data_IF_148403495764
#
_entry.id   IF_148403495764
#
_cell.length_a   1.000
_cell.length_b   1.000
_cell.length_c   1.000
_cell.angle_alpha   90.00
_cell.angle_beta   90.00
_cell.angle_gamma   90.00
#
_symmetry.space_group_name_H-M   'P 1'
#
loop_
_entity.id
_entity.type
_entity.pdbx_description
1 polymer ?
#
# COMPACT_ATOMS: atom_id res chain seq x y z
N UNK A 1 30.79 -21.70 -5.34
CA UNK A 1 30.68 -20.86 -6.32
C UNK A 1 30.42 -19.87 -6.33
N UNK A 2 30.63 -18.69 -7.36
CA UNK A 2 30.61 -17.58 -6.95
C UNK A 2 29.22 -17.26 -7.99
N UNK A 3 28.21 -16.42 -7.78
CA UNK A 3 26.73 -16.09 -8.78
C UNK A 3 26.74 -14.99 -9.03
N UNK A 4 26.37 -14.89 -10.54
CA UNK A 4 25.70 -13.53 -10.92
C UNK A 4 24.26 -14.25 -11.06
N UNK A 5 23.44 -12.95 -10.90
CA UNK A 5 21.57 -13.10 -11.10
C UNK A 5 21.60 -12.12 -12.61
N UNK A 6 21.20 -13.20 -13.55
CA UNK A 6 20.69 -12.37 -14.80
C UNK A 6 19.19 -12.73 -14.77
N UNK A 7 18.73 -10.79 -14.89
CA UNK A 7 17.28 -10.65 -15.05
C UNK A 7 16.75 -9.79 -16.32
N UNK A 8 17.99 -9.63 -17.18
CA UNK A 8 17.60 -9.16 -18.09
C UNK A 8 17.83 -9.71 -19.34
N UNK A 9 16.83 -9.20 -20.80
CA UNK A 9 17.00 -10.49 -21.57
C UNK A 9 18.23 -10.16 -22.12
N UNK A 10 18.81 -9.24 -22.15
CA UNK A 10 20.25 -8.36 -22.56
C UNK A 10 21.24 -9.22 -22.40
N UNK A 11 21.56 -9.21 -20.71
CA UNK A 11 22.50 -10.24 -20.34
C UNK A 11 22.45 -11.53 -20.36
N UNK A 12 21.02 -12.08 -20.32
CA UNK A 12 20.99 -13.58 -21.07
C UNK A 12 21.34 -13.51 -22.57
N UNK A 13 21.40 -12.45 -23.36
CA UNK A 13 21.71 -12.53 -24.42
C UNK A 13 23.31 -12.76 -24.79
N UNK A 14 24.06 -12.21 -23.75
CA UNK A 14 24.88 -12.15 -24.06
C UNK A 14 25.91 -13.58 -23.05
N UNK A 15 24.92 -13.86 -22.40
CA UNK A 15 25.70 -15.65 -22.24
C UNK A 15 25.60 -16.79 -22.92
N UNK A 16 24.64 -16.51 -24.61
CA UNK A 16 24.58 -16.88 -24.76
C UNK A 16 25.15 -19.07 -25.46
N UNK A 17 26.91 -18.48 -25.95
CA UNK A 17 27.78 -19.08 -26.26
C UNK A 17 27.85 -19.88 -25.10
N UNK A 18 28.45 -19.88 -24.04
CA UNK A 18 28.51 -20.46 -22.40
C UNK A 18 26.95 -21.37 -22.41
N UNK A 19 25.93 -20.88 -22.66
CA UNK A 19 24.48 -21.71 -22.46
C UNK A 19 24.76 -22.46 -23.39
N UNK A 20 24.89 -22.56 -24.68
CA UNK A 20 25.03 -23.52 -25.91
C UNK A 20 25.88 -24.32 -25.56
N UNK A 21 27.00 -24.27 -25.08
CA UNK A 21 28.19 -24.94 -24.71
C UNK A 21 27.81 -26.10 -22.82
N UNK A 22 27.46 -25.43 -22.60
CA UNK A 22 26.75 -26.24 -21.47
C UNK A 22 25.69 -27.43 -21.78
N UNK A 23 24.60 -26.86 -22.65
CA UNK A 23 23.73 -27.50 -23.26
C UNK A 23 23.90 -28.96 -24.17
N UNK A 24 24.70 -28.46 -24.33
CA UNK A 24 25.34 -29.54 -25.85
C UNK A 24 26.06 -30.51 -24.47
N UNK A 25 26.52 -30.58 -23.64
CA UNK A 25 27.74 -31.26 -22.74
C UNK A 25 27.18 -31.96 -21.37
N UNK A 26 25.83 -31.54 -20.74
CA UNK A 26 24.74 -31.65 -20.07
C UNK A 26 24.21 -32.71 -20.53
N UNK A 27 24.03 -33.93 -19.74
CA UNK A 27 23.54 -35.36 -19.99
C UNK A 27 21.79 -34.97 -19.98
N UNK A 28 21.83 -34.06 -18.64
CA UNK A 28 20.37 -34.03 -17.45
C UNK A 28 19.68 -32.56 -19.10
N UNK A 29 20.45 -32.10 -20.04
CA UNK A 29 19.96 -31.01 -21.22
C UNK A 29 18.65 -31.57 -21.49
N UNK A 30 17.54 -30.65 -22.07
CA UNK A 30 16.67 -30.91 -22.49
C UNK A 30 15.99 -30.19 -23.23
N UNK A 31 14.46 -30.24 -24.20
CA UNK A 31 14.37 -29.21 -25.20
C UNK A 31 14.00 -27.70 -24.69
N UNK A 32 13.52 -27.66 -23.53
CA UNK A 32 12.92 -26.69 -22.40
C UNK A 32 13.78 -25.53 -22.08
N UNK A 33 15.18 -26.31 -22.20
CA UNK A 33 16.74 -25.42 -21.77
C UNK A 33 17.03 -25.01 -22.60
N UNK A 34 16.66 -25.55 -24.24
CA UNK A 34 17.36 -24.98 -24.79
C UNK A 34 17.65 -23.51 -25.37
N UNK A 35 18.23 -22.83 -25.57
CA UNK A 35 18.31 -21.34 -26.04
C UNK A 35 17.22 -20.94 -26.78
N UNK A 36 17.00 -21.82 -27.45
CA UNK A 36 16.01 -20.72 -28.47
C UNK A 36 14.55 -20.96 -28.34
N UNK A 37 14.38 -22.17 -27.06
CA UNK A 37 13.19 -22.04 -26.42
C UNK A 37 13.12 -21.41 -25.34
N UNK A 38 13.98 -20.55 -24.54
CA UNK A 38 13.99 -19.70 -23.46
C UNK A 38 14.30 -18.33 -23.63
N UNK A 39 14.42 -18.03 -25.04
CA UNK A 39 14.54 -16.69 -25.46
C UNK A 39 13.72 -16.32 -26.09
N UNK A 40 12.65 -17.95 -26.32
CA UNK A 40 11.17 -17.24 -26.28
C UNK A 40 10.02 -17.42 -25.82
N UNK A 41 10.54 -17.72 -24.36
CA UNK A 41 9.78 -18.04 -23.47
C UNK A 41 9.90 -17.41 -21.97
N UNK A 42 11.30 -16.71 -21.88
CA UNK A 42 11.62 -15.66 -20.78
C UNK A 42 11.15 -14.33 -21.45
N UNK A 43 10.62 -13.75 -22.32
CA UNK A 43 10.09 -12.40 -22.34
C UNK A 43 8.61 -12.43 -22.25
N UNK A 44 8.02 -13.87 -22.16
CA UNK A 44 6.40 -13.65 -21.69
C UNK A 44 6.40 -14.26 -20.38
N UNK A 45 7.09 -14.48 -19.63
CA UNK A 45 7.40 -14.78 -18.23
C UNK A 45 7.29 -13.31 -17.11
N UNK A 46 6.63 -12.82 -16.37
CA UNK A 46 7.13 -11.61 -15.43
C UNK A 46 8.16 -12.30 -14.04
N UNK A 47 9.13 -11.27 -13.75
CA UNK A 47 9.81 -11.43 -12.61
C UNK A 47 10.89 -12.82 -13.26
N UNK A 48 11.43 -13.49 -14.09
CA UNK A 48 12.48 -14.36 -14.18
C UNK A 48 13.66 -13.76 -13.67
N UNK A 49 14.16 -14.89 -13.66
CA UNK A 49 15.49 -14.51 -13.23
C UNK A 49 16.96 -15.97 -13.33
N UNK A 50 17.65 -15.78 -13.50
CA UNK A 50 18.67 -17.32 -13.76
C UNK A 50 19.93 -17.05 -12.85
N UNK A 51 20.20 -17.81 -12.40
CA UNK A 51 21.38 -18.34 -11.41
C UNK A 51 22.66 -18.44 -12.24
N UNK A 52 23.11 -17.38 -12.42
CA UNK A 52 24.50 -18.24 -13.60
C UNK A 52 25.98 -18.23 -12.21
N UNK A 53 25.95 -19.26 -12.27
CA UNK A 53 27.43 -19.87 -11.24
C UNK A 53 28.33 -20.27 -12.04
N UNK A 54 29.51 -19.62 -11.44
CA UNK A 54 31.00 -20.12 -11.62
C UNK A 54 32.04 -20.25 -10.50
N UNK A 55 33.00 -20.93 -10.73
CA UNK A 55 33.77 -21.27 -9.76
C UNK A 55 34.52 -20.07 -9.45
N UNK A 56 35.67 -19.65 -8.42
CA UNK A 56 35.98 -18.45 -8.12
C UNK A 56 37.12 -17.95 -9.08
N UNK A 57 37.66 -18.83 -9.71
CA UNK A 57 39.02 -19.01 -10.29
C UNK A 57 38.10 -19.00 -12.05
N UNK A 58 37.44 -19.39 -12.28
CA UNK A 58 37.02 -19.75 -13.61
C UNK A 58 36.41 -18.16 -14.20
N UNK A 59 36.87 -17.80 -15.41
CA UNK A 59 36.53 -16.67 -16.47
C UNK A 59 34.69 -17.40 -16.73
N UNK A 60 34.86 -18.31 -17.14
CA UNK A 60 33.52 -18.72 -17.64
C UNK A 60 32.35 -19.98 -16.95
N UNK A 61 30.88 -19.16 -17.04
CA UNK A 61 30.09 -19.74 -15.94
C UNK A 61 30.01 -21.58 -16.33
N UNK A 62 29.69 -22.14 -15.50
CA UNK A 62 29.84 -23.75 -15.04
C UNK A 62 28.65 -23.88 -14.54
N UNK A 63 27.87 -23.97 -14.63
CA UNK A 63 26.30 -23.92 -14.33
C UNK A 63 25.08 -22.80 -14.73
N UNK A 64 23.32 -22.86 -14.72
CA UNK A 64 22.75 -22.31 -14.69
C UNK A 64 21.53 -22.71 -14.36
N UNK A 65 20.77 -22.21 -13.71
CA UNK A 65 19.33 -22.51 -13.40
C UNK A 65 18.35 -21.21 -13.10
N UNK A 66 17.63 -21.39 -14.30
CA UNK A 66 16.63 -20.55 -14.60
C UNK A 66 15.70 -20.64 -14.32
N UNK A 67 14.83 -19.50 -13.15
CA UNK A 67 13.82 -19.75 -11.98
C UNK A 67 12.75 -18.29 -12.43
N UNK A 68 11.51 -18.22 -11.89
CA UNK A 68 10.55 -17.17 -11.77
C UNK A 68 10.12 -16.54 -10.13
N UNK A 69 9.94 -16.23 -9.85
CA UNK A 69 8.83 -15.89 -8.72
C UNK A 69 7.32 -15.46 -9.09
N UNK A 70 6.11 -16.07 -8.58
CA UNK A 70 4.81 -15.77 -8.62
C UNK A 70 4.61 -15.30 -7.35
N UNK A 71 4.02 -14.65 -7.06
CA UNK A 71 3.00 -14.08 -5.82
C UNK A 71 1.49 -14.08 -5.99
N UNK A 72 1.28 -14.25 -4.99
CA UNK A 72 -0.15 -14.91 -4.91
C UNK A 72 -0.55 -14.34 -3.17
N UNK A 73 -1.95 -13.97 -3.13
CA UNK A 73 -2.55 -13.48 -1.98
C UNK A 73 -2.96 -14.78 -1.14
N UNK A 74 -2.25 -15.08 0.24
CA UNK A 74 -3.29 -16.04 1.03
C UNK A 74 -4.20 -15.92 1.53
N UNK A 75 -5.22 -16.97 1.19
CA UNK A 75 -6.78 -16.57 1.49
C UNK A 75 -7.02 -16.31 2.96
N UNK A 76 -6.38 -17.46 3.84
CA UNK A 76 -6.35 -17.50 5.47
C UNK A 76 -5.87 -16.12 5.74
N UNK A 77 -4.55 -15.55 5.93
CA UNK A 77 -3.86 -14.62 6.39
C UNK A 77 -4.21 -13.25 5.28
N UNK A 78 -4.45 -13.29 3.90
CA UNK A 78 -4.43 -11.91 3.68
C UNK A 78 -3.21 -11.54 3.01
N UNK A 79 -1.91 -12.02 3.30
CA UNK A 79 -0.94 -11.88 2.99
C UNK A 79 -0.32 -12.01 1.71
N UNK A 80 0.28 -11.13 0.88
CA UNK A 80 1.20 -11.59 -0.21
C UNK A 80 2.36 -12.80 0.35
N UNK A 81 2.28 -13.73 -0.74
CA UNK A 81 3.32 -14.78 -0.20
C UNK A 81 3.65 -14.80 -1.74
N UNK A 82 5.25 -15.09 -1.74
CA UNK A 82 5.96 -15.36 -2.87
C UNK A 82 6.24 -16.74 -2.85
N UNK A 83 6.30 -17.80 -4.37
CA UNK A 83 6.14 -18.73 -5.05
C UNK A 83 7.73 -18.76 -5.39
N UNK A 84 8.63 -19.62 -5.66
CA UNK A 84 9.67 -20.16 -6.71
C UNK A 84 9.63 -21.33 -7.58
N UNK A 85 8.95 -20.96 -8.92
CA UNK A 85 9.44 -22.09 -9.97
C UNK A 85 10.21 -22.13 -10.63
N UNK A 86 10.86 -23.42 -11.05
CA UNK A 86 12.15 -23.51 -11.57
C UNK A 86 11.65 -23.79 -13.00
N UNK A 87 12.31 -23.15 -14.00
CA UNK A 87 12.12 -22.65 -15.52
C UNK A 87 12.98 -24.15 -16.02
N UNK A 88 12.29 -24.12 -17.25
CA UNK A 88 12.85 -25.59 -18.40
C UNK A 88 11.82 -26.62 -17.38
N UNK A 89 10.93 -26.92 -16.34
CA UNK A 89 10.25 -28.13 -16.03
C UNK A 89 8.90 -27.97 -16.71
N UNK A 90 8.62 -28.27 -18.01
CA UNK A 90 7.61 -28.31 -18.54
C UNK A 90 7.38 -29.62 -18.47
N UNK A 91 6.99 -30.50 -17.63
CA UNK A 91 6.71 -32.21 -17.92
C UNK A 91 7.78 -33.12 -18.17
N UNK A 92 8.66 -32.63 -17.87
CA UNK A 92 10.59 -32.93 -18.47
C UNK A 92 10.80 -34.08 -17.36
N UNK A 93 10.42 -34.09 -16.19
CA UNK A 93 11.45 -34.86 -15.11
C UNK A 93 12.34 -33.71 -14.96
N UNK A 94 12.59 -32.94 -15.06
CA UNK A 94 13.92 -32.18 -14.55
C UNK A 94 13.99 -31.17 -13.82
N UNK A 95 14.51 -30.83 -12.88
CA UNK A 95 14.67 -29.10 -12.62
C UNK A 95 14.72 -28.16 -13.16
N UNK A 96 15.74 -28.26 -14.30
CA UNK A 96 16.17 -26.75 -14.80
C UNK A 96 17.60 -26.92 -14.83
N UNK A 97 18.64 -27.48 -14.06
CA UNK A 97 20.01 -26.84 -14.16
C UNK A 97 20.52 -27.48 -14.36
N UNK A 98 21.20 -26.45 -15.64
CA UNK A 98 21.94 -27.11 -16.36
C UNK A 98 24.03 -26.83 -15.83
N UNK A 99 24.33 -27.90 -16.03
CA UNK A 99 25.68 -27.59 -15.45
C UNK A 99 26.66 -28.67 -16.34
N UNK A 100 28.16 -28.08 -15.84
CA UNK A 100 29.36 -28.93 -16.61
C UNK A 100 29.24 -30.33 -15.71
N UNK A 101 29.28 -31.60 -16.34
CA UNK A 101 29.85 -32.90 -16.03
C UNK A 101 30.95 -33.01 -14.77
N UNK A 102 30.18 -33.15 -13.80
CA UNK A 102 31.43 -32.98 -12.56
C UNK A 102 31.19 -32.07 -11.81
N UNK A 103 30.53 -31.29 -11.98
CA UNK A 103 29.81 -30.07 -11.28
C UNK A 103 28.72 -30.27 -10.52
N UNK A 104 28.02 -31.48 -10.54
CA UNK A 104 26.52 -31.46 -10.14
C UNK A 104 26.56 -30.97 -8.85
N UNK A 105 26.76 -31.87 -8.12
CA UNK A 105 26.70 -31.45 -6.23
C UNK A 105 26.92 -29.94 -6.66
N UNK A 106 27.79 -29.81 -6.90
CA UNK A 106 28.86 -28.24 -6.32
C UNK A 106 28.01 -26.97 -6.87
N UNK A 107 27.03 -27.33 -7.90
CA UNK A 107 25.87 -26.68 -8.81
C UNK A 107 24.80 -26.95 -7.85
N UNK A 108 24.26 -27.40 -7.37
CA UNK A 108 23.07 -28.04 -6.97
C UNK A 108 23.14 -27.32 -5.53
N UNK A 109 24.23 -27.77 -4.75
CA UNK A 109 24.39 -26.98 -3.86
C UNK A 109 24.34 -25.80 -3.55
N UNK A 110 24.88 -25.08 -4.52
CA UNK A 110 25.29 -23.24 -4.64
C UNK A 110 23.95 -23.00 -4.84
N UNK A 111 23.13 -23.23 -5.91
CA UNK A 111 21.89 -22.95 -6.42
C UNK A 111 20.75 -23.32 -5.31
N UNK A 112 21.16 -23.85 -4.20
CA UNK A 112 19.81 -24.08 -3.30
C UNK A 112 20.74 -23.33 -1.72
N UNK A 113 22.05 -22.31 -2.04
CA UNK A 113 22.41 -22.09 -0.53
C UNK A 113 21.93 -20.52 -1.42
N UNK A 114 21.58 -20.06 -2.49
CA UNK A 114 21.06 -18.93 -2.76
C UNK A 114 19.60 -18.53 -2.49
N UNK A 115 19.00 -19.64 -3.05
CA UNK A 115 17.41 -20.21 -2.70
C UNK A 115 16.85 -19.70 -1.40
N UNK A 116 17.72 -20.28 -0.74
CA UNK A 116 17.47 -20.23 0.93
C UNK A 116 17.82 -18.88 1.39
N UNK A 117 18.50 -17.97 0.71
CA UNK A 117 18.77 -16.68 1.04
C UNK A 117 17.82 -15.90 0.83
N UNK A 118 17.27 -16.18 -0.10
CA UNK A 118 15.91 -15.36 -1.19
C UNK A 118 14.69 -15.11 -0.04
N UNK A 119 13.43 -15.04 -0.28
CA UNK A 119 12.62 -14.29 0.54
C UNK A 119 11.49 -15.32 -0.29
N UNK A 120 10.64 -16.42 0.63
CA UNK A 120 10.03 -16.68 -0.09
C UNK A 120 8.71 -17.78 0.83
N UNK A 121 7.45 -18.04 0.30
CA UNK A 121 6.70 -18.94 1.27
C UNK A 121 6.77 -20.29 0.24
N UNK A 122 6.77 -20.59 -0.55
CA UNK A 122 6.84 -21.53 -1.29
C UNK A 122 7.97 -21.94 -2.37
N UNK A 123 8.24 -23.68 -2.67
CA UNK A 123 9.54 -23.22 -3.66
C UNK A 123 9.01 -25.25 -4.38
N UNK A 124 8.66 -24.86 -5.77
CA UNK A 124 7.49 -25.73 -6.07
C UNK A 124 8.66 -26.78 -7.38
N UNK A 125 8.73 -27.87 -7.41
CA UNK A 125 9.31 -28.45 -7.96
C UNK A 125 8.06 -29.60 -8.98
N UNK A 126 7.23 -28.88 -10.32
CA UNK A 126 7.05 -29.47 -10.87
C UNK A 126 7.40 -30.80 -11.32
N UNK A 127 6.29 -32.05 -12.03
CA UNK A 127 6.93 -32.43 -13.07
C UNK A 127 8.44 -33.56 -12.59
N UNK A 128 8.50 -33.91 -11.16
CA UNK A 128 9.92 -33.98 -10.98
C UNK A 128 9.59 -36.05 -11.56
N UNK A 129 11.00 -36.18 -12.59
CA UNK A 129 11.75 -37.46 -12.07
C UNK A 129 12.86 -37.86 -11.05
N UNK A 130 12.28 -38.42 -10.32
CA UNK A 130 13.30 -38.66 -9.03
C UNK A 130 14.29 -39.44 -9.27
N UNK A 131 14.90 -40.18 -10.69
CA UNK A 131 16.20 -40.61 -10.65
C UNK A 131 17.12 -39.69 -11.08
N UNK A 132 16.97 -38.12 -11.01
CA UNK A 132 18.41 -37.46 -10.79
C UNK A 132 18.91 -37.18 -9.85
N UNK A 133 19.75 -37.65 -9.28
CA UNK A 133 20.27 -37.02 -8.14
C UNK A 133 20.93 -35.91 -7.77
N UNK A 134 20.87 -35.07 -8.59
CA UNK A 134 20.72 -33.08 -8.66
C UNK A 134 19.82 -32.41 -8.51
N UNK A 135 18.84 -33.24 -9.00
CA UNK A 135 17.00 -32.87 -8.15
C UNK A 135 17.13 -33.38 -6.56
N UNK A 136 17.26 -34.50 -6.33
CA UNK A 136 17.35 -35.03 -5.11
C UNK A 136 18.44 -34.44 -4.09
N UNK A 137 19.53 -34.18 -4.75
CA UNK A 137 20.67 -33.28 -3.62
C UNK A 137 19.96 -31.85 -3.22
N UNK A 138 19.09 -30.92 -4.43
CA UNK A 138 18.56 -29.90 -4.40
C UNK A 138 18.07 -29.81 -3.24
N UNK A 139 16.75 -30.89 -3.26
CA UNK A 139 15.70 -31.49 -2.24
C UNK A 139 16.22 -31.23 -0.73
N UNK A 140 17.19 -31.94 -0.79
CA UNK A 140 18.11 -32.21 0.45
C UNK A 140 18.62 -31.28 1.16
N UNK A 141 18.78 -29.80 0.65
CA UNK A 141 19.58 -28.75 0.95
C UNK A 141 18.14 -27.98 1.69
N UNK A 142 17.08 -28.28 1.78
CA UNK A 142 15.63 -28.20 2.32
C UNK A 142 15.00 -29.47 3.11
N UNK A 143 15.77 -29.52 3.90
CA UNK A 143 15.34 -31.40 4.69
C UNK A 143 15.02 -30.93 6.33
N UNK A 144 15.75 -29.62 6.46
CA UNK A 144 15.50 -28.88 7.61
C UNK A 144 14.71 -28.58 8.20
N UNK A 145 14.58 -28.01 9.87
CA UNK A 145 13.23 -27.68 10.38
C UNK A 145 12.67 -26.60 9.58
N UNK A 146 12.68 -25.72 8.78
CA UNK A 146 12.52 -24.40 8.32
C UNK A 146 11.20 -24.54 7.30
N UNK A 147 11.68 -25.89 6.63
CA UNK A 147 10.66 -26.22 5.46
C UNK A 147 9.57 -27.58 5.99
N UNK A 148 8.42 -27.85 5.47
CA UNK A 148 7.93 -28.63 5.14
C UNK A 148 8.06 -29.90 3.56
N UNK A 149 8.12 -30.61 3.45
CA UNK A 149 7.96 -31.00 2.10
C UNK A 149 6.42 -31.64 1.97
N UNK A 150 5.67 -31.52 0.71
CA UNK A 150 4.49 -31.82 0.35
C UNK A 150 4.79 -32.52 -0.82
N UNK A 151 4.18 -33.78 -0.95
CA UNK A 151 4.01 -34.80 -1.82
C UNK A 151 2.37 -34.19 -2.49
N UNK A 152 2.56 -34.01 -3.88
CA UNK A 152 1.43 -33.37 -4.49
C UNK A 152 1.10 -34.71 -5.03
N UNK A 153 0.50 -35.63 -4.36
CA UNK A 153 0.21 -36.92 -4.85
C UNK A 153 -1.32 -36.90 -6.18
N UNK A 154 -0.97 -37.02 -7.23
CA UNK A 154 -2.31 -37.60 -8.62
C UNK A 154 -2.86 -38.47 -8.06
N UNK A 155 -4.68 -38.03 -7.98
CA UNK A 155 -5.35 -38.90 -7.80
C UNK A 155 -5.21 -40.61 -7.38
N UNK A 156 -5.42 -41.07 -6.48
CA UNK A 156 -5.85 -42.59 -6.39
C UNK A 156 -7.10 -42.73 -7.86
N UNK A 157 -6.06 -43.38 -8.74
CA UNK A 157 -7.24 -43.91 -10.10
C UNK A 157 -5.89 -45.64 -10.06
N UNK A 158 -6.68 -46.07 -9.73
CA UNK A 158 -6.07 -47.34 -9.85
C UNK A 158 -5.86 -48.09 -10.99
N UNK A 159 -4.82 -47.99 -11.32
CA UNK A 159 -4.57 -48.12 -13.12
C UNK A 159 -2.49 -49.03 -12.84
N UNK A 160 -2.76 -50.78 -12.69
CA UNK A 160 -1.91 -51.17 -12.87
C UNK A 160 -0.70 -50.73 -14.04
N UNK A 161 0.12 -50.06 -14.50
CA UNK A 161 0.94 -49.72 -15.20
C UNK A 161 2.14 -49.38 -14.47
N UNK A 162 3.70 -50.01 -14.63
CA UNK A 162 4.83 -49.64 -14.23
C UNK A 162 5.04 -47.79 -15.16
N UNK A 163 4.34 -46.93 -15.02
CA UNK A 163 4.84 -45.83 -15.21
C UNK A 163 5.42 -45.33 -13.55
N UNK A 164 6.56 -44.61 -13.67
CA UNK A 164 6.95 -43.81 -12.30
C UNK A 164 6.16 -42.72 -12.44
N UNK A 165 5.22 -42.29 -11.39
CA UNK A 165 4.54 -41.14 -10.99
C UNK A 165 4.85 -40.36 -11.00
N UNK A 166 4.79 -39.14 -12.00
CA UNK A 166 5.29 -37.70 -11.84
C UNK A 166 4.69 -37.40 -10.45
N UNK A 167 5.90 -36.71 -9.95
CA UNK A 167 5.51 -36.13 -8.67
C UNK A 167 5.69 -34.32 -8.68
N UNK A 168 4.59 -33.62 -7.90
CA UNK A 168 4.64 -32.40 -7.73
C UNK A 168 5.07 -31.94 -6.56
N UNK A 169 6.62 -31.80 -6.30
CA UNK A 169 6.88 -31.70 -5.11
C UNK A 169 6.94 -30.27 -4.31
N UNK A 170 6.52 -29.75 -3.42
CA UNK A 170 6.15 -28.53 -2.78
C UNK A 170 6.75 -28.45 -1.80
N UNK A 171 7.91 -27.47 -1.46
CA UNK A 171 8.63 -27.17 -0.45
C UNK A 171 7.86 -25.99 0.06
N UNK A 172 7.82 -26.04 1.30
CA UNK A 172 6.93 -24.99 1.85
C UNK A 172 7.84 -24.55 2.72
N UNK A 173 7.98 -23.17 3.33
CA UNK A 173 7.96 -22.73 4.80
C UNK A 173 7.09 -22.95 5.87
N UNK A 174 7.36 -23.34 7.01
CA UNK A 174 6.98 -24.47 8.21
C UNK A 174 5.61 -23.09 8.59
N UNK A 175 6.25 -21.98 8.48
CA UNK A 175 5.06 -20.21 8.43
C UNK A 175 3.89 -20.01 7.39
N UNK A 176 4.18 -20.96 6.86
CA UNK A 176 3.61 -20.94 5.39
C UNK A 176 3.54 -19.63 4.82
N UNK A 177 4.49 -18.37 5.31
CA UNK A 177 4.92 -17.09 4.95
C UNK A 177 6.03 -17.29 4.47
N UNK A 178 6.34 -15.62 3.41
CA UNK A 178 7.62 -16.15 3.19
C UNK A 178 8.81 -15.67 4.44
N UNK A 179 9.71 -16.30 3.96
CA UNK A 179 11.27 -16.21 4.81
C UNK A 179 11.65 -14.60 4.84
N UNK A 180 11.66 -14.60 6.87
CA UNK A 180 11.98 -13.48 7.11
C UNK A 180 10.71 -12.51 7.11
N UNK A 181 9.48 -12.90 7.17
CA UNK A 181 8.21 -12.18 6.60
C UNK A 181 8.65 -11.33 5.97
N UNK A 182 9.39 -10.70 4.73
CA UNK A 182 9.54 -10.07 3.70
C UNK A 182 9.17 -10.73 2.19
N UNK A 183 9.19 -9.76 1.66
CA UNK A 183 8.69 -10.14 0.15
C UNK A 183 10.10 -10.15 -0.14
N UNK A 184 9.83 -11.30 -1.41
CA UNK A 184 11.50 -10.87 -2.80
C UNK A 184 11.24 -9.97 -3.25
N UNK A 185 12.36 -9.31 -3.44
CA UNK A 185 12.64 -8.47 -4.10
C UNK A 185 12.09 -8.13 -5.66
N UNK A 186 11.51 -9.07 -5.97
CA UNK A 186 11.22 -8.86 -7.45
C UNK A 186 10.10 -9.05 -7.28
N UNK A 187 8.83 -9.50 -6.45
CA UNK A 187 7.55 -9.12 -5.92
C UNK A 187 7.10 -7.60 -5.37
N UNK A 188 8.28 -6.89 -4.91
CA UNK A 188 7.77 -5.89 -4.29
C UNK A 188 7.07 -4.64 -5.57
N UNK A 189 7.08 -4.67 -6.20
CA UNK A 189 6.52 -3.56 -7.87
C UNK A 189 5.44 -4.23 -7.79
N UNK A 190 4.97 -5.68 -8.46
CA UNK A 190 3.94 -6.00 -7.95
C UNK A 190 2.85 -5.93 -7.09
N UNK A 191 3.34 -6.62 -5.48
CA UNK A 191 2.45 -5.98 -4.89
C UNK A 191 2.16 -4.37 -4.33
N UNK A 192 3.06 -3.51 -4.57
CA UNK A 192 2.97 -2.57 -4.28
C UNK A 192 1.52 -1.78 -5.45
N UNK A 193 1.69 -2.80 -7.21
CA UNK A 193 0.60 -2.18 -8.02
C UNK A 193 -0.62 -3.34 -7.42
N UNK A 194 -0.55 -4.12 -7.21
CA UNK A 194 -1.87 -5.18 -6.24
C UNK A 194 -2.03 -3.95 -5.34
N UNK A 195 -1.66 -3.71 -4.54
CA UNK A 195 -1.80 -2.98 -3.31
C UNK A 195 -2.84 -1.28 -3.89
N UNK A 196 -2.41 -1.05 -4.74
CA UNK A 196 -3.15 0.22 -5.16
C UNK A 196 -4.27 -0.25 -5.91
N UNK A 197 -4.37 -1.19 -6.73
CA UNK A 197 -5.68 -1.75 -7.26
C UNK A 197 -6.52 -2.27 -6.11
N UNK A 198 -6.31 -2.29 -5.26
CA UNK A 198 -7.34 -2.84 -4.11
C UNK A 198 -7.52 -1.61 -3.64
N UNK A 199 -6.73 -0.68 -3.37
CA UNK A 199 -7.35 0.99 -2.40
C UNK A 199 -8.19 1.18 -3.84
N UNK A 200 -8.00 1.57 -4.83
CA UNK A 200 -8.49 2.35 -5.86
C UNK A 200 -10.14 1.20 -5.94
N UNK A 201 -10.72 0.55 -5.56
CA UNK A 201 -11.44 -0.88 -5.54
C UNK A 201 -12.03 -0.73 -4.15
N UNK A 202 -11.72 0.14 -3.29
CA UNK A 202 -11.90 0.15 -1.28
C UNK A 202 -12.31 -0.87 -0.86
N UNK A 203 -11.00 -2.01 -1.43
CA UNK A 203 -10.80 -2.65 -0.07
C UNK A 203 -9.37 -2.66 0.59
N UNK A 204 -9.93 -1.81 1.53
CA UNK A 204 -8.65 -0.78 2.19
C UNK A 204 -7.79 -1.76 3.23
N UNK A 205 -8.22 -2.73 3.91
CA UNK A 205 -7.62 -3.93 4.35
C UNK A 205 -6.59 -4.72 3.68
N UNK A 206 -6.97 -4.86 2.59
CA UNK A 206 -6.07 -6.17 1.93
C UNK A 206 -4.90 -4.95 0.87
N UNK A 207 -5.65 -3.75 1.04
CA UNK A 207 -4.66 -2.53 0.51
C UNK A 207 -2.92 -1.88 1.40
N UNK A 208 -3.82 -2.09 2.70
CA UNK A 208 -2.93 -1.82 3.61
C UNK A 208 -2.16 -3.09 4.09
N UNK A 209 -2.47 -3.98 4.11
CA UNK A 209 -1.29 -5.36 3.94
C UNK A 209 -0.05 -5.48 3.11
N UNK A 210 -1.14 -4.75 1.67
CA UNK A 210 0.26 -4.73 0.83
C UNK A 210 1.12 -3.94 0.62
N UNK A 211 1.05 -2.60 1.06
CA UNK A 211 1.38 -1.25 1.31
C UNK A 211 2.24 -1.61 2.54
N UNK A 212 2.03 -2.06 3.31
CA UNK A 212 2.84 -2.71 4.51
C UNK A 212 3.92 -3.82 4.66
N UNK A 213 3.50 -4.69 3.69
CA UNK A 213 4.56 -5.70 3.39
C UNK A 213 5.58 -5.21 2.51
N UNK A 214 5.44 -4.23 1.02
CA UNK A 214 6.34 -3.25 0.63
C UNK A 214 7.03 -2.35 1.31
N UNK A 215 6.37 -1.92 2.53
CA UNK A 215 6.80 -0.93 3.17
C UNK A 215 8.06 -1.78 4.13
N UNK A 216 8.28 -2.71 4.53
CA UNK A 216 8.69 -3.84 5.10
C UNK A 216 10.06 -4.43 4.21
N UNK A 217 9.78 -5.01 3.03
CA UNK A 217 10.40 -5.23 2.02
C UNK A 217 11.71 -4.06 1.68
N UNK A 218 11.10 -2.69 1.42
CA UNK A 218 11.72 -1.72 0.88
C UNK A 218 11.52 -0.80 1.51
N UNK A 219 12.13 -0.73 3.28
CA UNK A 219 11.80 0.77 3.61
C UNK A 219 12.28 2.29 3.12
N UNK A 220 12.22 2.02 1.66
CA UNK A 220 12.99 3.70 1.15
C UNK A 220 11.70 3.60 -0.10
N UNK A 221 10.90 2.93 -0.06
CA UNK A 221 9.55 2.78 -0.77
C UNK A 221 8.84 3.82 -0.86
N UNK A 222 8.73 5.32 -1.57
CA UNK A 222 8.23 6.24 -1.41
C UNK A 222 6.34 6.39 -1.77
N UNK A 223 6.37 5.70 -2.33
CA UNK A 223 4.91 5.11 -3.02
C UNK A 223 3.83 4.31 -2.19
N UNK A 224 4.73 3.33 -1.56
CA UNK A 224 3.87 2.57 -0.62
C UNK A 224 3.32 3.43 0.67
N UNK A 225 4.54 4.23 0.99
CA UNK A 225 4.38 5.18 2.38
C UNK A 225 2.80 6.44 1.76
N UNK A 226 3.26 6.77 0.57
CA UNK A 226 2.18 7.81 0.37
C UNK A 226 0.68 7.18 0.24
N UNK A 227 0.72 6.11 -0.34
CA UNK A 227 -0.62 5.13 -0.28
C UNK A 227 -0.84 4.91 0.82
N UNK A 228 0.04 4.50 1.99
CA UNK A 228 -0.80 3.85 2.98
C UNK A 228 -1.14 5.38 3.80
N UNK A 229 -0.29 6.51 3.46
CA UNK A 229 -0.82 7.75 4.06
C UNK A 229 -1.94 8.29 3.73
N UNK A 230 -2.23 7.75 2.71
CA UNK A 230 -3.86 8.48 2.04
C UNK A 230 -4.76 7.32 2.46
N UNK A 231 -4.56 6.03 2.83
CA UNK A 231 -5.41 4.83 3.17
C UNK A 231 -5.71 5.71 4.78
N UNK A 232 -4.83 5.92 5.51
CA UNK A 232 -5.22 6.32 6.51
C UNK A 232 -5.88 6.88 6.93
N UNK A 233 -5.29 8.37 6.22
CA UNK A 233 -6.36 9.06 6.11
C UNK A 233 -7.93 8.80 5.92
N UNK A 234 -8.14 8.28 4.63
CA UNK A 234 -9.60 7.94 4.20
C UNK A 234 -10.12 6.74 5.58
N UNK A 235 -9.27 6.14 6.26
CA UNK A 235 -10.18 5.10 7.16
C UNK A 235 -9.89 6.25 8.53
N UNK A 236 -9.98 7.68 8.56
CA UNK A 236 -9.69 8.54 9.90
C UNK A 236 -8.97 8.63 10.74
N UNK A 237 -7.73 7.54 10.25
CA UNK A 237 -6.68 7.13 11.23
C UNK A 237 -5.54 8.37 11.14
N UNK A 238 -6.06 9.61 11.57
CA UNK A 238 -5.16 11.14 11.38
C UNK A 238 -3.94 10.93 11.99
N UNK A 239 -3.71 10.63 12.75
CA UNK A 239 -2.54 9.94 13.49
C UNK A 239 -1.22 9.50 13.12
N UNK A 240 -1.94 7.89 12.26
CA UNK A 240 -0.83 7.75 11.58
C UNK A 240 0.02 8.25 10.44
N UNK A 241 -1.26 8.74 9.83
CA UNK A 241 -1.40 9.19 8.27
C UNK A 241 -0.19 10.65 8.71
N UNK A 242 -0.22 11.27 9.45
CA UNK A 242 0.81 11.98 9.63
C UNK A 242 1.74 12.15 10.03
N UNK A 243 2.22 11.02 11.10
CA UNK A 243 3.45 10.30 11.06
C UNK A 243 3.96 9.70 9.46
N UNK A 244 3.13 9.54 8.92
CA UNK A 244 3.92 8.81 7.36
C UNK A 244 4.09 9.94 5.84
N UNK A 245 2.85 11.14 6.21
CA UNK A 245 3.10 12.15 5.55
C UNK A 245 4.88 12.92 6.21
N UNK A 246 4.79 13.22 7.44
CA UNK A 246 6.53 13.73 7.85
C UNK A 246 7.30 13.20 7.56
N UNK A 247 7.10 11.56 7.15
CA UNK A 247 8.35 10.63 7.19
C UNK A 247 8.66 10.90 5.26
N UNK A 248 7.44 11.59 4.49
CA UNK A 248 8.04 11.83 2.97
C UNK A 248 8.09 13.35 2.90
N UNK A 249 8.49 14.38 3.64
CA UNK A 249 8.72 15.23 3.12
C UNK A 249 9.82 15.99 2.46
N UNK A 250 10.91 15.25 2.74
CA UNK A 250 12.05 15.04 2.49
C UNK A 250 12.50 14.27 1.00
N UNK A 251 11.90 13.45 0.73
CA UNK A 251 11.67 12.19 0.11
C UNK A 251 11.08 12.22 -1.54
N UNK A 252 9.81 13.16 -1.46
CA UNK A 252 9.38 13.46 -2.64
C UNK A 252 9.05 14.61 -3.60
N UNK A 253 9.46 14.51 -5.07
CA UNK A 253 9.40 16.30 -5.46
C UNK A 253 8.32 16.83 -5.45
N UNK A 254 7.21 16.19 -5.30
CA UNK A 254 5.90 16.84 -4.87
C UNK A 254 6.12 17.21 -2.96
N UNK A 255 6.58 17.84 -2.51
CA UNK A 255 6.50 18.36 -1.05
C UNK A 255 5.48 19.17 -0.89
N UNK A 256 4.88 20.13 -1.86
CA UNK A 256 3.75 20.72 -1.60
C UNK A 256 2.14 20.04 -0.86
N UNK A 257 2.43 19.24 -1.93
CA UNK A 257 1.13 18.16 -1.63
C UNK A 257 1.45 17.58 -0.45
N UNK A 258 2.59 17.02 -0.18
CA UNK A 258 2.20 16.36 0.97
C UNK A 258 2.11 16.74 2.42
N UNK A 259 2.54 18.16 2.70
CA UNK A 259 2.74 19.41 3.36
C UNK A 259 1.20 19.99 3.68
N UNK A 260 0.92 19.44 2.49
CA UNK A 260 -0.95 19.80 2.31
C UNK A 260 -1.49 19.00 3.07
N UNK A 261 -1.59 17.69 2.70
CA UNK A 261 -2.13 16.25 3.61
C UNK A 261 -1.85 16.54 4.99
N UNK A 262 -0.49 16.52 5.40
CA UNK A 262 -0.32 16.90 6.83
C UNK A 262 -1.21 17.97 7.44
N UNK A 263 -1.38 19.20 6.78
CA UNK A 263 -2.02 19.94 7.11
C UNK A 263 -3.41 19.91 7.13
N UNK A 264 -3.87 18.69 6.40
CA UNK A 264 -5.10 18.24 6.57
C UNK A 264 -5.35 17.08 7.76
N UNK A 265 -4.41 16.36 7.80
CA UNK A 265 -3.97 15.27 9.14
C UNK A 265 -4.57 15.84 10.31
N UNK A 266 -3.78 16.94 10.47
CA UNK A 266 -3.41 18.31 12.04
C UNK A 266 -4.69 18.68 11.70
N UNK A 267 -5.29 18.98 10.70
CA UNK A 267 -6.68 19.79 11.23
C UNK A 267 -7.89 18.66 11.92
N UNK A 268 -8.08 17.47 10.77
CA UNK A 268 -8.87 16.74 11.79
C UNK A 268 -8.44 15.81 12.80
N UNK A 269 -7.42 16.36 13.44
CA UNK A 269 -6.86 15.79 15.02
C UNK A 269 -7.28 17.44 15.61
N UNK A 270 -7.65 18.28 15.39
CA UNK A 270 -8.14 19.67 15.96
C UNK A 270 -6.82 19.94 16.60
N UNK A 271 -5.56 19.85 15.92
CA UNK A 271 -4.81 20.64 16.67
C UNK A 271 -3.89 21.33 15.39
N UNK A 272 -5.23 22.73 15.39
CA UNK A 272 -5.34 24.52 14.24
C UNK A 272 -3.79 24.87 14.74
N UNK A 273 -3.00 24.82 15.78
CA UNK A 273 -1.95 25.56 15.39
C UNK A 273 -0.94 25.58 14.88
N UNK A 274 -0.65 24.02 15.03
CA UNK A 274 0.35 23.66 14.04
C UNK A 274 -0.10 23.05 12.53
N UNK A 275 -1.71 23.23 12.28
CA UNK A 275 -2.39 23.01 10.99
C UNK A 275 -1.74 24.20 10.87
N UNK A 276 -2.40 25.43 11.06
CA UNK A 276 -1.85 26.97 11.24
C UNK A 276 -0.31 27.25 10.28
N UNK A 277 0.23 27.06 11.17
CA UNK A 277 2.24 27.33 10.94
C UNK A 277 1.98 26.14 9.42
N UNK A 278 1.96 24.97 8.97
CA UNK A 278 2.09 24.26 8.32
C UNK A 278 1.57 25.03 6.76
N UNK A 279 0.54 25.36 7.12
CA UNK A 279 -0.08 25.65 6.00
C UNK A 279 0.43 27.13 5.56
N UNK A 280 0.59 28.16 6.53
CA UNK A 280 1.23 29.25 6.33
C UNK A 280 3.19 29.40 5.78
N UNK A 281 3.58 28.09 5.86
CA UNK A 281 4.82 27.89 5.69
C UNK A 281 4.77 27.23 3.76
N UNK A 282 3.66 26.43 3.49
CA UNK A 282 3.07 26.38 2.16
C UNK A 282 2.49 27.15 1.67
N UNK A 283 1.99 28.53 1.91
CA UNK A 283 1.76 29.63 1.22
C UNK A 283 2.73 30.09 1.15
N UNK A 284 3.62 30.42 2.29
CA UNK A 284 4.98 31.10 1.60
C UNK A 284 5.60 31.10 0.30
N UNK A 285 5.74 29.74 -0.14
CA UNK A 285 6.59 28.96 -1.08
C UNK A 285 5.60 29.16 -2.11
N UNK A 286 4.38 28.47 -1.84
CA UNK A 286 3.07 28.53 -3.09
C UNK A 286 2.11 29.47 -2.71
N UNK A 287 1.66 30.43 -3.17
CA UNK A 287 0.69 31.98 -2.54
C UNK A 287 -0.05 31.95 -3.53
N UNK A 288 0.13 30.70 -4.71
CA UNK A 288 -1.87 30.75 -5.96
C UNK A 288 -2.68 29.51 -4.98
N UNK A 289 -2.77 29.26 -3.64
CA UNK A 289 -3.30 27.52 -3.83
C UNK A 289 -4.61 28.17 -2.87
N UNK A 290 -5.52 28.37 -3.26
CA UNK A 290 -6.58 29.67 -2.71
C UNK A 290 -7.06 28.21 -1.70
N UNK A 291 -7.35 26.32 -1.76
CA UNK A 291 -7.90 25.63 -1.01
C UNK A 291 -7.28 25.89 0.17
N UNK A 292 -5.65 25.94 0.05
CA UNK A 292 -4.98 25.60 1.49
C UNK A 292 -4.88 27.38 2.11
N UNK A 293 -5.47 28.42 1.39
CA UNK A 293 -5.53 30.25 2.32
C UNK A 293 -6.64 29.35 3.17
N UNK A 294 -7.94 29.09 2.12
CA UNK A 294 -9.04 28.85 3.08
C UNK A 294 -8.75 27.97 4.13
N UNK A 295 -8.47 26.88 3.98
CA UNK A 295 -8.13 26.15 5.07
C UNK A 295 -7.16 26.41 6.29
N UNK A 296 -6.12 27.64 6.25
CA UNK A 296 -5.72 28.29 6.80
C UNK A 296 -6.66 29.11 7.74
N UNK A 297 -7.26 30.25 6.55
CA UNK A 297 -8.46 31.14 7.73
C UNK A 297 -9.30 29.87 8.60
N UNK A 298 -9.91 28.98 8.40
CA UNK A 298 -10.69 27.96 9.05
C UNK A 298 -9.68 27.66 10.57
N UNK A 299 -8.60 27.23 10.28
CA UNK A 299 -7.73 26.86 11.63
C UNK A 299 -7.86 27.89 12.48
N UNK A 300 -7.03 29.06 12.00
CA UNK A 300 -7.51 30.52 12.51
C UNK A 300 -8.63 30.81 13.56
N UNK A 301 -9.73 30.34 12.50
CA UNK A 301 -10.98 30.81 13.81
C UNK A 301 -10.96 29.25 14.71
N UNK A 302 -10.65 28.24 14.45
CA UNK A 302 -11.02 27.02 15.29
C UNK A 302 -9.99 27.45 16.53
N UNK A 303 -8.92 28.07 16.57
CA UNK A 303 -7.91 28.52 17.20
C UNK A 303 -7.99 29.21 17.99
N UNK A 304 -9.49 30.12 17.35
CA UNK A 304 -9.88 31.28 18.19
C UNK A 304 -9.46 32.92 17.93
N UNK A 305 -8.59 32.53 16.96
CA UNK A 305 -7.64 33.55 16.50
C UNK A 305 -8.51 34.20 15.24
N UNK A 306 -9.64 35.16 15.93
CA UNK A 306 -10.76 35.69 14.99
C UNK A 306 -10.54 36.93 13.63
N UNK A 307 -9.25 37.95 14.34
CA UNK A 307 -8.81 38.59 13.54
C UNK A 307 -8.05 38.22 12.72
N UNK A 308 -7.26 37.53 13.01
CA UNK A 308 -6.28 36.91 11.68
C UNK A 308 -6.70 35.77 11.04
N UNK A 309 -7.56 35.46 11.00
CA UNK A 309 -8.70 34.32 10.10
C UNK A 309 -9.13 35.47 9.54
N UNK A 310 -10.11 36.52 9.71
CA UNK A 310 -10.70 37.51 9.30
C UNK A 310 -9.18 37.94 7.79
N UNK A 311 -8.38 38.29 8.35
CA UNK A 311 -7.17 38.92 7.98
C UNK A 311 -6.88 38.20 6.35
N UNK A 312 -6.96 37.11 6.89
CA UNK A 312 -6.72 35.48 5.99
C UNK A 312 -7.24 35.58 4.91
N UNK A 313 -8.80 35.69 5.16
CA UNK A 313 -10.26 35.49 4.65
C UNK A 313 -10.23 37.09 3.16
N UNK A 314 -9.66 38.02 3.77
CA UNK A 314 -9.51 38.87 3.00
C UNK A 314 -8.05 38.98 1.88
N UNK A 315 -7.41 38.60 2.66
CA UNK A 315 -5.62 38.64 1.46
C UNK A 315 -6.60 37.98 0.33
N UNK A 316 -7.40 36.99 -0.19
CA UNK A 316 -8.01 36.34 -1.26
C UNK A 316 -8.40 37.97 -2.67
N UNK A 317 -8.12 38.95 -1.79
CA UNK A 317 -8.55 40.02 -2.47
C UNK A 317 -7.36 40.68 -3.53
N UNK A 318 -5.99 40.21 -2.83
CA UNK A 318 -4.91 41.21 -3.18
C UNK A 318 -4.22 39.91 -4.02
N UNK A 319 -4.91 38.46 -4.50
CA UNK A 319 -4.52 37.53 -5.73
C UNK A 319 -5.07 37.72 -6.56
N UNK A 320 -4.88 37.63 -7.87
CA UNK A 320 -5.55 37.48 -9.27
C UNK A 320 -5.34 36.27 -9.20
N UNK A 321 -6.28 35.38 -9.03
CA UNK A 321 -5.60 33.75 -9.66
C UNK A 321 -7.44 33.78 -10.58
N UNK A 322 -7.07 33.25 -11.93
CA UNK A 322 -8.06 32.50 -12.57
C UNK A 322 -8.39 31.02 -12.33
N UNK A 323 -7.75 30.14 -11.41
CA UNK A 323 -8.39 28.86 -10.79
C UNK A 323 -9.59 29.17 -10.71
N UNK A 324 -10.46 27.87 -11.10
CA UNK A 324 -12.11 27.83 -10.16
C UNK A 324 -12.17 27.67 -8.90
N UNK A 325 -11.17 26.64 -8.37
CA UNK A 325 -11.09 26.36 -7.03
C UNK A 325 -10.79 27.75 -6.11
N UNK A 326 -9.88 28.59 -6.30
CA UNK A 326 -9.36 29.88 -6.21
C UNK A 326 -10.76 30.04 -5.94
N UNK A 327 -11.31 30.69 -7.16
CA UNK A 327 -12.17 31.35 -7.12
C UNK A 327 -13.71 31.45 -6.16
N UNK A 328 -13.82 29.90 -6.11
CA UNK A 328 -14.73 29.22 -5.50
C UNK A 328 -14.41 29.27 -3.95
N UNK A 329 -12.60 29.57 -3.44
CA UNK A 329 -12.72 29.47 -1.77
C UNK A 329 -12.51 31.10 -1.94
N UNK A 330 -12.60 31.83 -2.80
CA UNK A 330 -12.64 33.72 -2.29
C UNK A 330 -13.73 33.84 -2.20
N UNK A 331 -15.14 33.76 -2.89
CA UNK A 331 -16.23 33.51 -3.10
C UNK A 331 -16.78 33.33 -1.34
N UNK A 332 -16.68 31.95 -0.75
CA UNK A 332 -16.87 31.87 0.59
C UNK A 332 -16.19 32.28 1.69
N UNK A 333 -14.57 32.66 0.97
CA UNK A 333 -14.23 33.68 2.49
C UNK A 333 -15.09 34.87 2.60
N UNK A 334 -15.44 35.57 1.68
CA UNK A 334 -16.33 36.69 2.12
C UNK A 334 -17.70 36.84 2.67
N UNK A 335 -18.05 35.58 2.39
CA UNK A 335 -19.46 35.22 2.90
C UNK A 335 -18.99 34.83 4.58
N UNK A 336 -17.88 33.82 4.85
CA UNK A 336 -17.55 34.12 5.83
C UNK A 336 -17.38 35.25 6.42
N UNK A 337 -16.61 35.89 6.13
CA UNK A 337 -16.24 37.54 6.67
C UNK A 337 -17.49 37.64 7.28
N UNK A 338 -18.60 37.93 6.01
CA UNK A 338 -19.99 38.44 6.61
C UNK A 338 -20.66 38.13 7.64
N UNK A 339 -20.48 36.97 7.56
CA UNK A 339 -21.26 36.47 8.60
C UNK A 339 -20.38 36.37 9.92
N UNK A 340 -19.01 36.12 10.38
CA UNK A 340 -17.93 36.98 11.46
C UNK A 340 -18.23 38.19 11.77
N UNK A 341 -18.58 39.27 10.87
CA UNK A 341 -18.43 40.77 11.60
C UNK A 341 -19.97 40.87 11.78
N UNK A 342 -20.80 40.16 11.17
CA UNK A 342 -22.75 40.17 11.39
C UNK A 342 -22.64 39.98 12.84
N UNK A 343 -22.16 38.97 13.77
CA UNK A 343 -21.92 38.17 14.50
C UNK A 343 -21.27 39.14 15.79
N UNK A 344 -19.71 39.69 15.08
CA UNK A 344 -19.12 40.65 16.21
C UNK A 344 -20.12 41.68 16.78
N UNK A 345 -20.94 42.36 15.79
CA UNK A 345 -21.78 43.16 15.72
C UNK A 345 -23.34 43.15 16.84
N UNK A 346 -23.95 41.92 16.88
CA UNK A 346 -24.53 41.09 17.35
C UNK A 346 -24.17 41.23 18.73
N UNK A 347 -22.77 40.44 18.88
CA UNK A 347 -22.04 40.56 20.52
C UNK A 347 -22.12 41.68 20.86
N UNK A 348 -21.63 42.66 20.48
CA UNK A 348 -21.80 44.24 20.88
C UNK A 348 -22.81 44.56 21.45
N UNK A 349 -23.75 44.49 20.40
CA UNK A 349 -25.28 45.06 20.59
C UNK A 349 -25.71 44.20 22.30
N UNK A 350 -25.10 42.72 22.11
CA UNK A 350 -26.03 42.56 23.45
C UNK A 350 -25.25 42.92 24.55
N UNK A 351 -23.93 43.24 24.34
CA UNK A 351 -22.63 43.41 25.70
C UNK A 351 -23.16 45.01 26.22
N UNK A 352 -23.46 46.02 25.24
CA UNK A 352 -24.20 47.26 25.52
C UNK A 352 -25.58 47.41 26.05
N UNK A 353 -26.34 46.47 25.66
CA UNK A 353 -27.81 46.25 26.57
C UNK A 353 -27.67 45.48 27.87
N UNK A 354 -26.39 45.10 28.66
CA UNK A 354 -26.25 44.41 29.86
C UNK A 354 -25.36 45.50 30.61
N UNK A 355 -25.21 45.92 29.91
CA UNK A 355 -24.59 47.16 31.13
C UNK A 355 -25.59 47.60 32.09
N UNK A 356 -25.22 47.48 33.33
CA UNK A 356 -26.51 47.71 34.46
C UNK A 356 -26.90 49.29 33.78
N UNK A 357 -27.98 49.65 34.11
CA UNK A 357 -28.62 50.93 34.43
C UNK A 357 -28.46 51.04 35.75
N UNK A 358 -27.83 52.37 36.29
CA UNK A 358 -27.71 53.12 37.53
C UNK A 358 -29.33 52.04 38.33
N UNK A 359 -29.18 52.19 39.33
CA UNK A 359 -30.59 51.71 40.27
C UNK A 359 -31.28 52.93 40.30
N UNK A 360 -32.75 52.95 39.64
CA UNK A 360 -33.43 54.14 39.56
C UNK A 360 -34.39 53.66 40.73
N UNK A 361 -34.25 54.47 41.91
CA UNK A 361 -34.94 54.50 42.88
C UNK A 361 -36.69 53.95 42.92
N UNK A 362 -37.04 53.24 43.49
CA UNK A 362 -38.52 52.56 43.98
C UNK A 362 -39.26 53.92 43.45
N UNK A 363 -40.16 53.27 42.37
CA UNK A 363 -41.51 53.98 42.68
C UNK A 363 -42.42 53.23 42.14
N UNK A 364 -43.28 52.96 42.84
CA UNK A 364 -44.82 52.60 42.35
C UNK A 364 -45.57 51.57 41.28
N UNK A 365 -45.62 50.39 41.91
CA UNK A 365 -46.72 50.03 41.25
C UNK A 365 -47.80 50.42 39.85
N UNK A 366 -47.62 49.45 39.27
CA UNK A 366 -49.14 48.64 38.44
C UNK A 366 -48.72 48.14 37.30
N UNK A 367 -49.95 46.92 37.62
CA UNK A 367 -50.64 45.73 37.03
C UNK A 367 -50.74 46.14 35.52
N UNK A 368 -49.71 45.55 34.46
CA UNK A 368 -51.21 44.70 33.33
C UNK A 368 -50.49 44.11 32.80
N UNK A 369 -51.36 42.89 32.61
CA UNK A 369 -51.15 41.78 31.91
C UNK A 369 -51.68 41.80 30.43
N UNK A 370 -50.76 41.32 29.15
CA UNK A 370 -51.13 41.21 28.19
C UNK A 370 -50.39 40.12 27.43
N UNK A 371 -50.63 39.09 26.63
CA UNK A 371 -50.35 37.87 26.29
C UNK A 371 -48.79 37.34 25.14
N UNK A 372 -48.26 36.53 26.15
CA UNK A 372 -47.28 35.43 25.36
C UNK A 372 -47.23 35.53 23.90
N UNK A 373 -46.51 35.84 22.88
CA UNK A 373 -46.50 35.38 21.37
C UNK A 373 -45.56 34.88 21.13
N UNK A 374 -45.56 33.26 20.30
CA UNK A 374 -44.32 32.25 20.62
C UNK A 374 -42.94 32.55 20.32
N UNK A 375 -42.20 32.76 21.22
CA UNK A 375 -40.51 32.02 20.81
C UNK A 375 -40.40 31.41 19.49
N UNK A 376 -39.98 31.57 18.67
CA UNK A 376 -39.69 31.19 17.33
C UNK A 376 -38.41 30.18 17.99
N UNK A 377 -38.04 29.81 18.55
CA UNK A 377 -36.89 28.90 19.11
C UNK A 377 -36.01 28.37 17.74
N UNK A 378 -35.30 28.91 16.96
CA UNK A 378 -34.74 28.85 15.95
C UNK A 378 -33.14 28.05 16.61
N UNK A 379 -33.35 26.53 16.92
CA UNK A 379 -32.10 26.25 16.98
C UNK A 379 -31.29 25.91 16.14
N UNK A 380 -29.92 26.62 15.90
CA UNK A 380 -29.07 26.85 15.10
C UNK A 380 -28.21 25.54 15.51
N UNK A 381 -27.89 24.90 14.20
CA UNK A 381 -26.52 23.60 14.33
C UNK A 381 -25.55 24.11 14.83
N UNK A 382 -24.59 22.64 15.32
CA UNK A 382 -23.40 23.14 15.42
C UNK A 382 -22.63 23.26 14.49
N UNK A 383 -21.35 24.03 14.85
CA UNK A 383 -19.89 24.32 13.57
C UNK A 383 -19.52 22.97 13.03
N UNK A 384 -19.98 21.96 12.99
CA UNK A 384 -19.99 19.98 12.10
C UNK A 384 -21.01 20.58 10.69
N UNK A 385 -22.03 21.34 11.21
CA UNK A 385 -22.52 22.31 10.04
C UNK A 385 -22.22 22.93 8.73
N UNK A 386 -21.41 23.69 8.72
CA UNK A 386 -20.91 23.91 7.82
C UNK A 386 -19.63 22.98 7.45
N UNK A 387 -19.56 21.57 7.51
CA UNK A 387 -18.54 21.01 6.62
C UNK A 387 -19.54 20.10 5.92
N UNK A 388 -20.67 20.33 5.50
CA UNK A 388 -21.77 19.27 4.85
C UNK A 388 -21.69 19.62 3.74
N UNK A 389 -21.62 19.12 2.27
CA UNK A 389 -21.38 19.53 0.67
C UNK A 389 -23.57 19.50 0.78
N UNK A 390 -24.19 20.33 0.20
CA UNK A 390 -25.56 20.36 -0.72
C UNK A 390 -25.00 20.39 -1.81
N UNK A 391 -25.09 19.01 -2.07
CA UNK A 391 -25.67 17.81 -3.05
C UNK A 391 -26.73 17.71 -3.69
N UNK A 392 -27.11 17.38 -4.94
CA UNK A 392 -28.11 16.79 -4.83
C UNK A 392 -28.12 15.17 -4.90
N UNK A 393 -29.52 14.55 -4.70
CA UNK A 393 -29.32 13.09 -4.36
C UNK A 393 -29.18 12.51 -5.89
N UNK A 394 -28.16 11.46 -5.76
CA UNK A 394 -27.94 10.54 -7.12
C UNK A 394 -26.95 9.33 -7.33
N UNK A 395 -26.83 8.37 -6.38
CA UNK A 395 -26.28 7.15 -6.65
C UNK A 395 -24.90 7.06 -6.24
N UNK A 396 -24.15 6.69 -5.23
CA UNK A 396 -24.85 5.10 -4.62
C UNK A 396 -24.66 5.18 -2.92
N UNK A 397 -25.89 4.24 -2.55
CA UNK A 397 -26.69 3.77 -1.53
C UNK A 397 -25.72 3.40 -0.39
N UNK A 398 -25.24 4.00 0.84
CA UNK A 398 -25.08 3.12 1.79
C UNK A 398 -26.53 2.27 2.43
N UNK A 399 -26.55 1.51 2.15
CA UNK A 399 -27.36 0.39 3.28
C UNK A 399 -26.21 -0.44 4.74
N UNK A 400 -27.16 0.52 5.74
CA UNK A 400 -26.58 0.54 7.14
C UNK A 400 -26.84 -1.01 7.64
N UNK A 401 -25.78 -2.08 8.03
CA UNK A 401 -25.81 -3.02 8.83
C UNK A 401 -25.33 -2.45 10.11
N UNK A 402 -26.39 -2.81 11.25
CA UNK A 402 -26.40 -2.58 12.84
C UNK A 402 -25.52 -3.50 13.36
N UNK A 403 -24.86 -3.51 14.20
CA UNK A 403 -24.34 -4.03 14.91
C UNK A 403 -24.54 -4.89 15.65
N UNK A 404 -24.40 -6.40 15.14
CA UNK A 404 -24.42 -7.62 15.52
C UNK A 404 -23.80 -7.91 16.72
N UNK A 405 -24.47 -7.76 17.96
CA UNK A 405 -23.48 -8.65 19.57
C UNK A 405 -23.80 -10.15 19.08
N UNK A 406 -22.92 -11.00 19.25
CA UNK A 406 -22.37 -12.39 19.28
C UNK A 406 -22.28 -12.81 20.60
N UNK A 407 -23.47 -13.71 20.85
CA UNK A 407 -23.77 -14.44 22.24
C UNK A 407 -22.93 -15.73 22.15
N UNK A 408 -21.90 -16.49 22.90
CA UNK A 408 -20.77 -17.70 22.79
C UNK A 408 -21.43 -18.80 22.54
N UNK A 409 -22.91 -19.07 22.18
CA UNK A 409 -23.02 -20.40 21.47
C UNK A 409 -23.49 -20.40 19.94
N UNK A 410 -22.88 -21.06 19.00
CA UNK A 410 -23.14 -20.90 18.01
C UNK A 410 -24.20 -21.89 17.18
N UNK A 411 -25.68 -21.18 16.66
CA UNK A 411 -26.35 -21.53 15.95
C UNK A 411 -26.81 -20.62 14.74
N UNK A 412 -26.87 -21.02 13.64
CA UNK A 412 -27.74 -20.05 12.32
C UNK A 412 -28.73 -19.52 12.57
N UNK A 413 -29.15 -18.52 12.47
CA UNK A 413 -29.87 -18.20 11.56
C UNK A 413 -29.64 -17.08 10.58
N UNK A 414 -30.49 -17.72 9.53
CA UNK A 414 -30.65 -16.56 8.05
C UNK A 414 -31.81 -15.06 8.57
N UNK A 415 -31.16 -14.16 8.01
CA UNK A 415 -31.79 -13.15 7.08
C UNK A 415 -31.17 -11.90 6.46
#
# INVERSE_FOLDING_TARGET
>A
MFTEIIERIEDFENIRKTWDELYRNDPDSHPCLSWDWLRQYLPRQERWFILALRRPDDADYCAFLPLRVATYRDKTSGLFCDEILMIGNHGSGRAGLLCMPGLENEAADASASIIRRENWASLRFDYLDLASDRTERLLDAFADEQFIREDGGGGEDGSDVCEQPVRCLLVKTRTGRNLRDCLNQRSIDFVFERAMELHSRGKLDAAETGYRQVIHAAPKHVYARYGLAQLCTERGDHAEAEHLYRGLLSAMPEADKIQHRLGDALMAQARYHEASETFEDLLARSAHLGLVRFKLAVCLLAAGQRDAAIATFLSFEGIASDDPEHLRCKLRSREAVSRLRLRSAMEEQRATKRTPQKPLAQAGRRSRETPAAPAIAVRLLPPAALLKPSVPAGVFAHLHARPIRIDPHGSKRRH
#
